data_IF_543089578606
#
_entry.id   IF_543089578606
#
_cell.length_a   1.000
_cell.length_b   1.000
_cell.length_c   1.000
_cell.angle_alpha   90.00
_cell.angle_beta   90.00
_cell.angle_gamma   90.00
#
_symmetry.space_group_name_H-M   'P 1'
#
loop_
_entity.id
_entity.type
_entity.pdbx_description
1 polymer ?
#
# COMPACT_ATOMS: atom_id res chain seq x y z
N UNK A 1 19.19 13.40 -5.82
CA UNK A 1 19.07 12.95 -4.41
C UNK A 1 18.68 11.44 -4.32
N UNK A 2 20.00 10.31 -3.43
CA UNK A 2 19.66 8.76 -3.52
C UNK A 2 18.90 8.84 -2.65
N UNK A 3 18.31 7.17 -3.21
CA UNK A 3 17.44 6.82 -2.21
C UNK A 3 17.43 6.82 -0.92
N UNK A 4 18.73 6.80 -0.16
CA UNK A 4 18.71 6.46 1.04
C UNK A 4 18.96 8.04 1.23
N UNK A 5 19.26 9.62 1.00
CA UNK A 5 19.29 10.60 1.62
C UNK A 5 17.83 10.72 1.76
N UNK A 6 16.71 10.12 0.93
CA UNK A 6 15.60 11.23 1.22
C UNK A 6 14.91 10.12 2.14
N UNK A 7 15.21 8.65 2.12
CA UNK A 7 14.59 7.89 3.34
C UNK A 7 15.09 8.08 4.84
N UNK A 8 16.62 8.46 4.63
CA UNK A 8 16.93 9.37 6.15
C UNK A 8 16.19 10.28 6.29
N UNK A 9 15.88 10.71 5.59
CA UNK A 9 15.30 12.80 5.85
C UNK A 9 13.86 12.01 6.44
N UNK A 10 13.16 10.88 5.52
CA UNK A 10 12.17 10.41 6.07
C UNK A 10 11.64 9.85 7.29
N UNK A 11 12.80 9.16 7.58
CA UNK A 11 12.87 8.60 8.79
C UNK A 11 13.22 9.53 10.68
N UNK A 12 13.15 10.60 10.16
CA UNK A 12 14.00 11.43 11.19
C UNK A 12 12.54 12.22 10.76
N UNK A 13 11.38 12.19 10.47
CA UNK A 13 10.52 13.94 10.02
C UNK A 13 9.53 12.86 10.61
N UNK A 14 9.26 11.48 10.49
CA UNK A 14 7.84 10.71 10.40
C UNK A 14 7.82 9.85 11.20
N UNK A 15 7.90 9.47 12.67
CA UNK A 15 7.94 8.52 13.38
C UNK A 15 6.91 6.92 12.96
N UNK A 16 7.27 6.21 13.38
CA UNK A 16 7.15 4.89 13.21
C UNK A 16 6.36 4.88 14.77
N UNK A 17 4.90 4.40 14.49
CA UNK A 17 4.17 4.01 15.64
C UNK A 17 4.01 2.67 15.90
N UNK A 18 3.83 2.07 17.31
CA UNK A 18 3.07 0.42 17.47
C UNK A 18 1.88 1.43 18.05
N UNK A 19 1.15 0.49 17.63
CA UNK A 19 -0.69 0.29 17.77
C UNK A 19 -0.65 -0.75 18.34
N UNK A 20 -1.32 -1.09 19.28
CA UNK A 20 -1.58 -2.76 20.17
C UNK A 20 -3.47 -2.31 20.18
N UNK A 21 -3.92 -2.97 19.64
CA UNK A 21 -5.44 -3.21 19.28
C UNK A 21 -5.91 -4.45 19.49
N UNK A 22 -5.32 -5.17 20.32
CA UNK A 22 -5.69 -6.63 20.33
C UNK A 22 -5.52 -7.04 22.36
N UNK A 23 -6.49 -7.89 22.85
CA UNK A 23 -7.13 -7.59 24.21
C UNK A 23 -5.73 -7.96 24.92
N UNK A 24 -4.89 -9.09 24.14
CA UNK A 24 -3.73 -9.86 24.63
C UNK A 24 -2.43 -9.37 24.07
N UNK A 25 -2.30 -8.28 23.87
CA UNK A 25 -0.77 -6.91 23.91
C UNK A 25 -0.32 -7.39 22.71
N UNK A 26 -0.81 -8.50 22.38
CA UNK A 26 0.79 -9.10 21.30
C UNK A 26 0.33 -8.53 19.81
N UNK A 27 -0.56 -8.11 19.16
CA UNK A 27 -0.65 -7.73 17.80
C UNK A 27 -0.50 -6.01 17.51
N UNK A 28 0.68 -5.57 17.66
CA UNK A 28 1.15 -4.10 17.44
C UNK A 28 1.17 -3.99 15.93
N UNK A 29 0.57 -3.06 15.34
CA UNK A 29 0.70 -2.54 13.72
C UNK A 29 1.41 -1.46 14.24
N UNK A 30 2.66 -1.60 12.73
CA UNK A 30 2.97 -0.36 12.99
C UNK A 30 3.32 0.05 11.48
N UNK A 31 3.00 1.44 12.01
CA UNK A 31 2.22 2.55 11.34
C UNK A 31 3.05 4.04 11.09
N UNK A 32 3.07 4.27 10.26
CA UNK A 32 3.51 5.65 9.40
C UNK A 32 2.61 6.40 9.57
N UNK A 33 1.98 7.55 9.79
CA UNK A 33 1.13 8.63 9.81
C UNK A 33 1.29 10.06 9.25
N UNK A 34 1.04 10.28 8.42
CA UNK A 34 1.18 12.00 8.14
C UNK A 34 0.09 12.68 7.13
N UNK A 35 0.35 13.59 7.03
CA UNK A 35 -0.79 14.71 6.62
C UNK A 35 -1.60 15.23 8.00
N UNK A 36 -2.71 15.79 7.93
CA UNK A 36 -3.26 16.39 8.13
C UNK A 36 -4.32 15.35 8.95
N UNK A 37 -4.53 15.05 10.57
CA UNK A 37 -4.89 14.24 11.28
C UNK A 37 -6.77 14.32 11.35
N UNK A 38 -7.10 15.58 11.23
CA UNK A 38 -8.46 15.76 11.03
C UNK A 38 -8.95 15.16 9.97
N UNK A 39 -8.28 14.77 8.93
CA UNK A 39 -9.08 14.12 7.88
C UNK A 39 -9.67 12.84 8.53
N UNK A 40 -11.01 12.40 7.66
CA UNK A 40 -11.01 10.88 8.39
C UNK A 40 -11.46 9.97 7.61
N UNK A 41 -10.81 10.34 6.52
CA UNK A 41 -11.08 9.65 4.95
C UNK A 41 -9.51 9.61 4.90
N UNK A 42 -8.27 8.81 5.37
CA UNK A 42 -6.78 8.93 4.58
C UNK A 42 -6.85 7.67 3.99
N UNK A 43 -5.46 7.52 2.90
CA UNK A 43 -5.12 6.61 2.08
C UNK A 43 -4.67 6.14 3.02
N UNK A 44 -4.73 4.37 2.75
CA UNK A 44 -4.14 3.82 3.74
C UNK A 44 -3.25 2.69 2.64
N UNK A 45 -2.08 3.24 2.36
CA UNK A 45 -1.07 1.81 1.69
C UNK A 45 -0.21 0.87 2.66
N UNK A 46 -0.97 -0.87 1.98
CA UNK A 46 -0.60 -1.46 2.76
C UNK A 46 0.38 -2.61 2.32
N UNK A 47 1.57 -2.81 2.78
CA UNK A 47 3.20 -3.61 2.47
C UNK A 47 2.18 -4.43 1.20
N UNK A 48 2.76 -5.49 0.35
CA UNK A 48 2.62 -6.57 -0.06
C UNK A 48 3.48 -7.99 0.93
N UNK A 49 3.92 -8.97 0.55
CA UNK A 49 4.55 -10.40 1.20
C UNK A 49 5.82 -9.47 2.09
N UNK A 50 6.62 -9.18 1.38
CA UNK A 50 7.99 -8.89 1.79
C UNK A 50 8.32 -7.20 1.90
N UNK A 51 7.28 -6.26 2.01
CA UNK A 51 7.74 -5.08 2.53
C UNK A 51 6.98 -4.81 4.06
N UNK A 52 7.86 -3.94 4.35
CA UNK A 52 7.56 -3.31 5.78
C UNK A 52 6.26 -1.86 5.48
N UNK A 53 6.50 -0.83 6.45
CA UNK A 53 5.54 -0.10 6.53
C UNK A 53 6.27 1.08 5.67
N UNK A 54 7.51 1.02 5.90
CA UNK A 54 8.52 2.62 5.42
C UNK A 54 8.82 2.21 3.32
N UNK A 55 8.16 1.29 2.92
CA UNK A 55 8.41 0.93 1.46
C UNK A 55 8.05 1.82 0.61
N UNK A 56 6.15 2.49 1.29
CA UNK A 56 5.55 3.53 0.98
C UNK A 56 6.11 5.49 1.04
N UNK A 57 7.62 4.90 1.82
CA UNK A 57 8.13 6.53 2.38
C UNK A 57 7.92 8.02 1.13
N UNK A 58 7.88 7.26 -0.71
CA UNK A 58 8.03 8.04 -1.33
C UNK A 58 6.37 9.07 -1.76
N UNK A 59 5.14 7.93 -1.61
CA UNK A 59 3.89 8.26 -1.54
C UNK A 59 3.91 8.74 -0.19
N UNK A 60 4.34 8.51 0.82
CA UNK A 60 4.19 9.75 2.11
C UNK A 60 4.13 10.27 2.37
N UNK A 61 5.83 11.21 1.73
CA UNK A 61 6.09 12.13 1.54
C UNK A 61 5.48 13.09 0.57
N UNK A 62 5.69 12.17 -0.80
CA UNK A 62 4.74 13.55 -1.77
C UNK A 62 3.70 13.33 -1.60
N UNK A 63 2.44 12.55 -1.35
CA UNK A 63 1.07 13.15 -1.17
C UNK A 63 0.93 14.01 0.21
N UNK A 64 1.81 14.06 1.26
CA UNK A 64 1.36 14.48 2.76
C UNK A 64 2.33 16.39 2.15
N UNK A 65 3.07 16.44 1.29
CA UNK A 65 3.34 17.68 0.62
C UNK A 65 2.22 18.48 0.35
N UNK A 66 1.04 17.68 -0.77
CA UNK A 66 0.04 17.96 -1.04
C UNK A 66 -1.25 18.38 -0.12
N UNK A 67 -0.96 17.70 1.18
CA UNK A 67 -2.09 18.10 2.12
C UNK A 67 -3.03 16.60 2.21
N UNK A 68 -2.23 15.57 1.41
CA UNK A 68 -3.35 14.53 1.70
C UNK A 68 -2.69 13.82 3.20
N UNK A 69 -3.62 13.06 3.68
CA UNK A 69 -3.75 12.30 4.71
C UNK A 69 -3.32 10.89 4.29
N UNK A 70 -1.64 10.12 4.69
CA UNK A 70 -1.41 9.00 4.10
C UNK A 70 -1.33 8.35 5.72
N UNK A 71 -1.81 7.05 5.58
CA UNK A 71 -1.34 6.07 6.75
C UNK A 71 -0.40 4.88 5.73
N UNK A 72 0.86 4.73 6.20
CA UNK A 72 1.50 3.12 5.93
C UNK A 72 1.22 2.39 6.78
N UNK A 73 0.46 0.89 6.88
CA UNK A 73 0.33 0.60 7.90
C UNK A 73 0.84 -1.47 7.39
N UNK A 74 1.76 -1.82 8.67
CA UNK A 74 2.24 -2.37 8.19
C UNK A 74 1.46 -3.59 9.76
N UNK A 75 1.14 -4.99 9.42
CA UNK A 75 -0.07 -5.94 9.89
C UNK A 75 0.87 -6.71 10.45
N UNK A 76 0.63 -6.98 12.12
CA UNK A 76 1.67 -7.87 12.86
C UNK A 76 1.27 -9.54 12.68
N UNK A 77 1.59 -10.32 12.77
CA UNK A 77 0.82 -11.70 12.03
C UNK A 77 -0.08 -12.33 12.58
N UNK A 78 -0.69 -12.32 11.44
CA UNK A 78 -2.52 -13.09 11.31
C UNK A 78 -1.98 -14.58 10.69
N UNK A 79 -2.97 -15.21 10.89
CA UNK A 79 -2.54 -16.38 10.34
C UNK A 79 -3.62 -16.72 9.19
N UNK A 80 -5.06 -16.12 8.88
CA UNK A 80 -6.21 -16.02 8.67
C UNK A 80 -6.37 -15.18 7.73
N UNK A 81 -7.21 -14.68 7.05
CA UNK A 81 -8.07 -13.40 6.64
C UNK A 81 -8.80 -12.58 7.65
N UNK A 82 -9.87 -13.75 8.28
CA UNK A 82 -10.84 -13.14 8.73
C UNK A 82 -10.34 -12.58 10.05
N UNK A 83 -9.21 -12.89 10.93
CA UNK A 83 -8.84 -12.27 12.10
C UNK A 83 -7.63 -10.91 11.48
N UNK A 84 -6.89 -10.87 10.91
CA UNK A 84 -6.59 -9.77 9.62
C UNK A 84 -7.48 -8.91 9.14
N UNK A 85 -8.31 -9.26 9.12
CA UNK A 85 -9.91 -8.00 8.72
C UNK A 85 -9.94 -7.53 10.00
N UNK A 86 -10.35 -8.07 11.49
CA UNK A 86 -11.39 -7.99 11.97
C UNK A 86 -10.09 -7.45 12.90
N UNK A 87 -8.76 -7.45 13.00
CA UNK A 87 -7.45 -6.58 13.43
C UNK A 87 -7.17 -5.40 12.76
N UNK A 88 -7.92 -5.04 11.29
CA UNK A 88 -7.62 -4.36 10.21
C UNK A 88 -8.94 -3.16 11.13
N UNK A 89 -9.75 -3.62 10.92
CA UNK A 89 -11.27 -2.80 11.77
C UNK A 89 -10.88 -1.99 12.78
N UNK A 90 -10.24 -2.94 14.09
CA UNK A 90 -10.01 -2.48 15.51
C UNK A 90 -9.37 -1.36 15.37
N UNK A 91 -8.12 -1.76 14.42
CA UNK A 91 -6.99 -0.25 13.99
C UNK A 91 -7.44 1.31 13.44
N UNK A 92 -8.73 0.58 12.40
CA UNK A 92 -9.84 1.37 12.14
C UNK A 92 -10.37 2.46 12.95
N UNK A 93 -10.55 1.96 14.39
CA UNK A 93 -11.50 2.25 15.35
C UNK A 93 -10.70 2.61 15.66
N UNK A 94 -9.19 2.58 16.04
CA UNK A 94 -8.59 3.04 17.53
C UNK A 94 -8.17 4.40 16.74
N UNK A 95 -8.14 4.12 15.34
CA UNK A 95 -7.78 5.52 14.51
C UNK A 95 -8.74 6.81 14.22
N UNK A 96 -9.84 6.31 14.80
CA UNK A 96 -11.57 7.11 14.62
C UNK A 96 -11.49 7.20 13.14
N UNK A 97 -11.26 6.40 12.16
CA UNK A 97 -11.83 6.42 11.11
C UNK A 97 -13.19 5.61 10.41
N UNK A 98 -13.73 6.50 9.68
CA UNK A 98 -15.02 5.42 9.20
C UNK A 98 -14.45 5.27 8.19
N UNK A 99 -14.26 5.81 7.20
CA UNK A 99 -14.15 5.13 5.67
C UNK A 99 -12.35 5.83 4.99
N UNK A 100 -11.92 4.59 4.49
CA UNK A 100 -10.35 4.81 4.08
C UNK A 100 -10.27 4.19 2.50
N UNK A 101 -9.42 4.81 1.82
CA UNK A 101 -8.99 4.81 0.72
C UNK A 101 -7.89 3.55 0.75
N UNK A 102 -7.66 2.15 0.33
CA UNK A 102 -6.71 1.21 0.11
C UNK A 102 -5.83 1.32 -0.90
N UNK A 103 -4.59 1.28 -0.89
CA UNK A 103 -3.33 1.16 -1.70
C UNK A 103 -2.56 0.41 -1.64
N UNK A 104 -3.02 -1.04 -2.31
CA UNK A 104 -1.85 -2.06 -2.23
C UNK A 104 -1.10 -2.57 -3.40
N UNK A 105 -0.16 -3.02 -3.25
CA UNK A 105 0.89 -3.54 -4.34
C UNK A 105 1.14 -5.29 -4.20
N UNK A 106 1.18 -5.20 -5.35
CA UNK A 106 1.61 -6.97 -5.75
C UNK A 106 3.24 -7.43 -5.35
N UNK A 107 4.02 -8.59 -5.59
CA UNK A 107 5.14 -8.83 -5.73
C UNK A 107 4.81 -9.23 -7.42
N UNK A 108 5.93 -9.31 -7.93
CA UNK A 108 6.36 -9.08 -9.29
C UNK A 108 7.64 -9.62 -9.82
N UNK A 109 7.91 -9.92 -11.49
CA UNK A 109 8.94 -10.54 -11.78
C UNK A 109 10.08 -9.05 -12.54
N UNK A 110 11.42 -9.34 -13.04
CA UNK A 110 12.29 -8.94 -12.99
C UNK A 110 12.45 -7.86 -14.09
N UNK A 111 12.21 -6.62 -14.77
CA UNK A 111 13.40 -5.90 -15.78
C UNK A 111 14.13 -5.46 -14.76
N UNK A 112 15.43 -4.61 -15.88
CA UNK A 112 16.16 -3.54 -15.17
C UNK A 112 16.79 -2.50 -15.84
N UNK A 113 16.57 -1.26 -14.83
CA UNK A 113 17.26 -0.07 -14.76
C UNK A 113 18.34 0.13 -13.54
N UNK A 114 18.81 1.22 -13.57
CA UNK A 114 19.15 1.72 -12.22
C UNK A 114 18.47 1.76 -11.02
N UNK A 115 17.23 2.87 -11.43
CA UNK A 115 16.48 3.15 -10.21
C UNK A 115 15.56 1.75 -9.96
N UNK A 116 15.21 0.72 -10.83
CA UNK A 116 14.78 -0.10 -10.17
C UNK A 116 15.93 -0.96 -9.18
N UNK A 117 17.46 -1.47 -10.01
CA UNK A 117 18.21 -2.14 -8.91
C UNK A 117 18.00 -0.64 -7.32
N UNK A 118 18.17 0.14 -7.51
CA UNK A 118 18.24 0.87 -6.07
C UNK A 118 16.88 0.53 -5.28
N UNK A 119 15.33 0.23 -5.84
CA UNK A 119 14.31 -0.23 -5.33
C UNK A 119 14.28 -1.91 -4.68
N UNK A 120 15.07 -2.39 -5.57
CA UNK A 120 15.36 -3.96 -5.00
C UNK A 120 16.08 -3.94 -4.07
N UNK A 121 17.25 -3.08 -4.28
CA UNK A 121 18.63 -2.98 -2.87
C UNK A 121 17.21 -2.85 -1.57
N UNK A 122 16.79 -1.63 -1.57
CA UNK A 122 16.27 -1.22 -0.49
C UNK A 122 15.41 -2.15 -0.13
N UNK A 123 14.52 -2.97 -0.98
CA UNK A 123 12.99 -4.04 -0.37
C UNK A 123 13.97 -5.45 -0.04
N UNK A 124 15.07 -5.76 -0.14
CA UNK A 124 15.85 -6.79 0.10
C UNK A 124 16.59 -6.30 1.37
N UNK A 125 16.95 -5.34 1.65
CA UNK A 125 16.73 -5.15 3.13
C UNK A 125 15.83 -4.95 4.08
N UNK A 126 14.61 -4.52 3.49
CA UNK A 126 13.28 -4.83 4.08
C UNK A 126 12.39 -5.98 4.72
N UNK A 127 12.79 -6.84 3.62
CA UNK A 127 12.85 -8.05 3.56
C UNK A 127 13.81 -9.14 4.92
N UNK A 128 14.86 -8.79 4.66
CA UNK A 128 15.70 -9.12 5.86
C UNK A 128 15.27 -8.83 6.86
N UNK A 129 14.34 -7.98 7.28
CA UNK A 129 14.68 -7.24 8.82
C UNK A 129 13.45 -7.72 9.28
N UNK A 130 12.65 -8.24 8.24
CA UNK A 130 10.92 -9.06 8.54
C UNK A 130 11.65 -10.51 9.09
N UNK A 131 10.85 -11.24 10.43
CA UNK A 131 10.84 -12.19 11.12
C UNK A 131 10.22 -12.87 10.02
N UNK A 132 11.09 -14.57 10.49
CA UNK A 132 10.30 -15.71 9.73
C UNK A 132 8.73 -16.17 10.38
N UNK A 133 8.39 -15.60 11.46
CA UNK A 133 6.69 -15.75 11.89
C UNK A 133 5.80 -14.59 11.14
N UNK A 134 6.51 -13.67 10.98
CA UNK A 134 5.94 -12.27 9.68
C UNK A 134 5.56 -12.93 8.18
N UNK A 135 7.03 -13.58 7.85
CA UNK A 135 7.00 -14.00 6.46
C UNK A 135 5.58 -15.39 6.82
N UNK A 136 6.44 -16.15 7.24
CA UNK A 136 5.26 -17.02 7.40
C UNK A 136 3.73 -16.73 7.19
N UNK A 137 3.19 -16.14 8.45
CA UNK A 137 1.90 -15.61 8.16
C UNK A 137 1.52 -14.79 7.28
N UNK A 138 1.97 -13.94 6.43
CA UNK A 138 1.38 -12.91 5.25
C UNK A 138 1.56 -14.32 4.21
N UNK A 139 2.66 -14.76 3.98
CA UNK A 139 2.64 -16.12 2.60
C UNK A 139 0.98 -16.89 2.90
N UNK A 140 1.47 -17.48 4.38
CA UNK A 140 -0.12 -18.27 4.90
C UNK A 140 -1.18 -17.42 3.96
N UNK A 141 -2.06 -16.63 4.38
CA UNK A 141 -2.75 -15.83 4.15
C UNK A 141 -2.99 -15.33 2.26
N UNK A 142 -1.28 -15.02 1.93
CA UNK A 142 -1.91 -14.68 0.28
C UNK A 142 -1.81 -16.28 -0.56
N UNK A 143 -1.75 -17.18 0.43
CA UNK A 143 -1.42 -18.43 -0.71
C UNK A 143 -2.52 -19.36 -0.21
N UNK A 144 -4.00 -19.07 0.59
CA UNK A 144 -5.03 -19.52 1.12
C UNK A 144 -5.93 -19.31 -0.11
N UNK A 145 -6.29 -19.99 -0.95
CA UNK A 145 -7.46 -20.01 -1.37
C UNK A 145 -8.46 -19.52 -1.02
N UNK A 146 -8.70 -18.08 -2.11
CA UNK A 146 -10.55 -17.28 -1.12
C UNK A 146 -10.76 -16.83 -2.74
N UNK A 147 -12.19 -17.14 -2.49
CA UNK A 147 -12.79 -15.95 -3.60
C UNK A 147 -13.17 -14.78 -3.43
N UNK A 148 -12.59 -14.17 -3.73
CA UNK A 148 -13.12 -12.46 -3.91
C UNK A 148 -14.38 -12.31 -4.55
N UNK A 149 -15.62 -11.72 -3.95
CA UNK A 149 -16.82 -11.52 -4.74
C UNK A 149 -17.09 -10.02 -5.58
N UNK A 150 -16.41 -10.18 -6.88
CA UNK A 150 -16.01 -8.75 -7.25
C UNK A 150 -17.51 -8.16 -7.57
N UNK A 151 -18.61 -8.64 -8.03
CA UNK A 151 -19.95 -8.08 -7.92
C UNK A 151 -20.33 -7.42 -6.61
N UNK A 152 -19.72 -7.39 -5.13
CA UNK A 152 -20.01 -6.76 -4.19
C UNK A 152 -19.27 -5.61 -4.21
N UNK A 153 -18.21 -5.02 -4.66
CA UNK A 153 -17.45 -3.81 -5.11
C UNK A 153 -17.60 -2.57 -6.56
N UNK A 154 -18.91 -3.46 -7.43
CA UNK A 154 -19.61 -2.90 -8.36
C UNK A 154 -19.68 -1.36 -7.91
N UNK A 155 -19.92 -0.94 -7.26
CA UNK A 155 -20.33 0.81 -6.78
C UNK A 155 -19.18 1.35 -6.03
N UNK A 156 -17.52 0.77 -6.05
CA UNK A 156 -16.57 1.22 -5.36
C UNK A 156 -15.43 1.84 -6.76
N UNK A 157 -15.31 3.09 -6.42
CA UNK A 157 -14.14 3.68 -7.44
C UNK A 157 -13.31 2.44 -7.32
N UNK A 158 -12.41 2.49 -8.49
CA UNK A 158 -11.79 1.47 -8.46
C UNK A 158 -10.13 2.03 -9.66
N UNK A 159 -9.16 2.20 -9.20
CA UNK A 159 -7.81 2.21 -9.99
C UNK A 159 -6.69 1.36 -9.85
N UNK A 160 -6.57 0.37 -10.91
CA UNK A 160 -5.63 -0.38 -11.08
C UNK A 160 -4.24 0.27 -12.02
N UNK A 161 -3.48 0.05 -11.87
CA UNK A 161 -2.34 0.77 -11.70
C UNK A 161 -1.31 -0.07 -12.48
N UNK A 162 -0.58 -0.83 -13.42
CA UNK A 162 -0.33 -1.66 -14.14
C UNK A 162 0.97 -1.23 -15.21
N UNK A 163 2.09 -2.08 -14.92
CA UNK A 163 3.67 -1.46 -15.60
C UNK A 163 3.80 -2.31 -16.78
N UNK A 164 3.74 -1.74 -18.14
CA UNK A 164 4.10 -2.83 -19.04
C UNK A 164 5.58 -3.29 -19.14
N UNK A 165 6.25 -3.93 -18.34
CA UNK A 165 7.22 -4.74 -18.49
C UNK A 165 7.25 -6.01 -19.10
N UNK A 166 8.39 -6.73 -18.81
CA UNK A 166 8.62 -8.26 -18.97
C UNK A 166 8.37 -9.30 -17.29
N UNK A 167 6.70 -9.28 -17.15
CA UNK A 167 5.89 -9.67 -16.11
C UNK A 167 6.41 -10.94 -15.23
N UNK A 168 6.50 -10.97 -13.78
CA UNK A 168 6.03 -12.33 -13.33
C UNK A 168 4.40 -13.00 -13.54
N UNK A 169 3.61 -12.38 -13.65
CA UNK A 169 2.56 -12.63 -13.55
C UNK A 169 2.10 -12.51 -15.21
N UNK A 170 1.29 -13.95 -15.17
CA UNK A 170 1.31 -14.64 -16.94
C UNK A 170 0.07 -13.34 -17.38
N UNK A 171 0.24 -12.57 -18.94
CA UNK A 171 -1.07 -11.93 -19.55
C UNK A 171 -2.38 -12.55 -18.94
N UNK A 172 -2.61 -13.93 -18.70
CA UNK A 172 -3.52 -14.56 -18.37
C UNK A 172 -4.17 -13.81 -16.77
N UNK A 173 -3.31 -13.68 -15.82
CA UNK A 173 -3.95 -13.57 -14.38
C UNK A 173 -4.15 -11.63 -14.72
N UNK A 174 -3.57 -10.97 -15.27
CA UNK A 174 -3.52 -9.47 -15.56
C UNK A 174 -4.85 -9.59 -16.40
N UNK A 175 -5.20 -10.19 -17.62
CA UNK A 175 -6.73 -10.57 -18.10
C UNK A 175 -7.84 -10.57 -17.06
N UNK A 176 -7.47 -11.60 -16.40
CA UNK A 176 -8.36 -12.05 -15.16
C UNK A 176 -9.07 -10.68 -14.81
N UNK A 177 -7.86 -10.33 -13.94
CA UNK A 177 -7.63 -9.29 -12.87
C UNK A 177 -9.09 -7.79 -13.98
N UNK A 178 -8.74 -7.62 -15.24
CA UNK A 178 -9.55 -6.23 -15.77
C UNK A 178 -10.80 -7.07 -15.82
N UNK A 179 -11.38 -8.46 -16.35
CA UNK A 179 -12.41 -9.34 -16.41
C UNK A 179 -13.46 -9.18 -14.66
N UNK A 180 -12.83 -9.06 -13.60
CA UNK A 180 -13.18 -9.22 -12.49
C UNK A 180 -13.21 -7.44 -12.26
N UNK A 181 -12.71 -6.85 -12.54
CA UNK A 181 -12.71 -5.50 -12.41
C UNK A 181 -13.25 -4.55 -13.71
N UNK A 182 -14.17 -4.57 -14.91
CA UNK A 182 -14.93 -3.99 -15.45
C UNK A 182 -14.68 -2.45 -16.14
N UNK A 183 -15.14 -1.92 -14.62
CA UNK A 183 -15.55 -0.41 -14.72
C UNK A 183 -14.01 0.32 -13.57
N UNK A 184 -12.93 -0.46 -13.87
CA UNK A 184 -12.00 0.60 -12.83
C UNK A 184 -11.18 0.89 -13.95
N UNK A 185 -10.78 2.37 -13.71
CA UNK A 185 -9.66 3.28 -14.64
C UNK A 185 -8.18 2.56 -14.36
N UNK A 186 -8.02 2.48 -15.42
CA UNK A 186 -6.45 2.03 -16.05
C UNK A 186 -5.54 3.36 -16.06
N UNK A 187 -3.87 3.37 -15.17
CA UNK A 187 -2.38 3.64 -15.36
C UNK A 187 -1.96 3.01 -15.67
N UNK A 188 -1.53 3.14 -16.96
CA UNK A 188 -0.61 2.50 -17.56
C UNK A 188 0.94 3.05 -16.91
N UNK A 189 1.86 2.82 -16.88
CA UNK A 189 3.41 2.88 -16.63
C UNK A 189 4.11 1.87 -17.37
N UNK A 190 5.20 2.56 -18.48
CA UNK A 190 5.50 1.53 -19.58
C UNK A 190 6.61 0.61 -18.92
N UNK A 191 7.50 1.25 -17.68
CA UNK A 191 8.00 0.79 -17.00
C UNK A 191 8.11 0.99 -15.61
N UNK A 192 8.82 -0.07 -14.80
CA UNK A 192 8.94 0.25 -13.29
C UNK A 192 9.53 -1.23 -12.34
N UNK A 193 9.02 -1.88 -13.38
CA UNK A 193 9.96 -3.46 -12.37
C UNK A 193 8.83 -3.54 -11.31
N UNK A 194 8.95 -4.26 -10.41
CA UNK A 194 8.28 -5.04 -8.80
C UNK A 194 8.33 -3.70 -8.14
N UNK A 195 8.47 -2.73 -7.65
CA UNK A 195 8.21 -2.14 -6.94
C UNK A 195 8.07 -0.60 -7.45
N UNK A 196 6.91 -0.10 -8.66
CA UNK A 196 6.79 0.92 -9.31
C UNK A 196 6.46 1.77 -8.48
N UNK A 197 5.82 1.80 -7.07
CA UNK A 197 6.35 2.93 -5.93
C UNK A 197 7.50 3.63 -5.50
N UNK A 198 8.31 2.79 -5.94
CA UNK A 198 9.96 2.32 -5.50
C UNK A 198 10.66 3.44 -6.46
N UNK A 199 10.07 2.59 -7.74
CA UNK A 199 11.28 3.18 -8.91
C UNK A 199 10.55 4.10 -9.53
N UNK A 200 9.06 4.23 -10.18
CA UNK A 200 8.41 5.18 -10.41
C UNK A 200 7.45 5.98 -9.78
N UNK A 201 8.01 6.07 -8.69
CA UNK A 201 7.30 6.93 -7.55
C UNK A 201 6.29 7.90 -7.94
N UNK A 202 6.45 8.51 -8.57
CA UNK A 202 6.24 10.35 -9.18
C UNK A 202 4.79 9.80 -9.91
N UNK A 203 5.42 9.11 -10.80
CA UNK A 203 4.05 7.97 -11.80
C UNK A 203 3.06 7.50 -10.97
N UNK A 204 3.26 6.67 -10.04
CA UNK A 204 2.35 5.93 -9.03
C UNK A 204 1.60 7.24 -8.62
N UNK A 205 2.26 7.73 -7.78
CA UNK A 205 1.72 9.50 -6.85
C UNK A 205 0.83 10.09 -7.61
N UNK A 206 1.03 10.66 -9.13
CA UNK A 206 0.28 10.95 -10.23
C UNK A 206 -1.04 9.87 -10.56
N UNK A 207 -1.34 8.74 -10.74
CA UNK A 207 -2.10 7.77 -10.58
C UNK A 207 -3.41 7.91 -9.45
N UNK A 208 -2.58 7.82 -7.98
CA UNK A 208 -2.86 8.56 -6.94
C UNK A 208 -3.51 9.72 -6.75
N UNK A 209 -3.29 10.93 -7.21
CA UNK A 209 -3.57 12.04 -7.09
C UNK A 209 -4.99 11.82 -7.86
N UNK A 210 -4.93 11.12 -8.83
CA UNK A 210 -5.96 11.21 -9.63
C UNK A 210 -7.40 10.66 -9.28
N UNK A 211 -6.86 9.45 -8.29
CA UNK A 211 -7.57 8.13 -7.78
C UNK A 211 -8.50 9.15 -6.99
N UNK A 212 -7.58 10.08 -5.76
CA UNK A 212 -8.09 10.79 -5.12
C UNK A 212 -9.23 12.22 -4.97
N UNK A 213 -8.58 12.66 -6.18
CA UNK A 213 -9.23 13.97 -6.68
C UNK A 213 -10.44 13.72 -7.12
N UNK A 214 -11.36 13.00 -7.51
CA UNK A 214 -12.38 12.30 -7.61
C UNK A 214 -13.61 12.42 -6.58
N UNK A 215 -12.94 12.64 -5.14
CA UNK A 215 -13.48 12.44 -4.00
C UNK A 215 -13.54 13.76 -3.03
N UNK A 216 -13.13 14.38 -4.14
CA UNK A 216 -12.93 16.17 -3.55
C UNK A 216 -13.83 16.65 -3.07
N UNK A 217 -14.36 17.53 -2.38
CA UNK A 217 -15.55 18.18 -1.94
C UNK A 217 -16.53 17.45 -0.95
N UNK A 218 -16.22 15.88 -0.87
CA UNK A 218 -17.33 15.09 -0.13
C UNK A 218 -16.53 14.53 1.13
N UNK A 219 -17.51 14.14 1.64
CA UNK A 219 -16.86 13.07 2.87
C UNK A 219 -15.67 11.96 3.34
N UNK A 220 -15.47 11.59 2.00
CA UNK A 220 -14.58 10.91 1.58
C UNK A 220 -12.97 11.23 1.13
N UNK A 221 -13.12 12.96 1.08
CA UNK A 221 -12.05 13.61 0.78
C UNK A 221 -10.70 13.17 1.69
N UNK A 222 -9.69 12.80 0.94
CA UNK A 222 -8.35 12.78 1.81
C UNK A 222 -7.30 13.80 2.23
N UNK A 223 -8.54 15.15 1.47
CA UNK A 223 -7.21 16.10 1.51
C UNK A 223 -8.61 17.43 2.32
N UNK A 224 -7.49 18.46 2.69
CA UNK A 224 -8.63 19.93 2.62
C UNK A 224 -8.65 20.64 1.19
N UNK A 225 -9.86 21.25 0.82
CA UNK A 225 -9.91 22.38 -0.02
C UNK A 225 -8.58 23.48 -0.12
#
# INVERSE_FOLDING_TARGET
MSYHNEYESFRSSIPLKKIIVDSDGTKGWRIYDSGPKNIKSPLICLPPVSGTADIFFKQILSLSAKGYRVISAESPVYWNINDWCCGFKKLLDYLELNKVHIFGASLENVSIDDEMIEAIDFMVERLESLSQSELASRLTINCVNSYVQPHKMGDLPITLIDVFDDYALSPFVREEMYKCYPNAKLGHLKNGGNFPYLSRSAEVNLHLQIHLRQFEGTEFSSRHF
#
